data_IF_893252757308
#
_entry.id   IF_893252757308
#
_cell.length_a   1.000
_cell.length_b   1.000
_cell.length_c   1.000
_cell.angle_alpha   90.00
_cell.angle_beta   90.00
_cell.angle_gamma   90.00
#
_symmetry.space_group_name_H-M   'P 1'
#
loop_
_entity.id
_entity.type
_entity.pdbx_description
1 polymer ?
#
# COMPACT_ATOMS: atom_id res chain seq x y z
N UNK A 1 -3.57 -20.02 -14.14
CA UNK A 1 -2.89 -19.80 -13.71
C UNK A 1 -2.17 -21.16 -13.16
N UNK A 2 -3.14 -22.58 -12.40
CA UNK A 2 -2.66 -22.94 -11.96
C UNK A 2 -3.11 -24.42 -12.42
N UNK A 3 -3.85 -24.75 -13.72
CA UNK A 3 -3.99 -26.03 -14.04
C UNK A 3 -3.37 -26.31 -15.32
N UNK A 4 -2.50 -27.22 -15.31
CA UNK A 4 -1.42 -27.63 -16.13
C UNK A 4 0.03 -27.55 -16.01
N UNK A 5 0.53 -28.65 -16.01
CA UNK A 5 2.06 -28.64 -16.23
C UNK A 5 3.10 -27.77 -15.24
N UNK A 6 3.40 -28.41 -14.12
CA UNK A 6 4.44 -28.04 -12.88
C UNK A 6 5.41 -26.87 -13.67
N UNK A 7 4.77 -25.59 -13.09
CA UNK A 7 5.18 -24.13 -14.22
C UNK A 7 6.76 -23.86 -13.92
N UNK A 8 7.32 -23.41 -15.13
CA UNK A 8 8.38 -23.04 -15.43
C UNK A 8 9.10 -22.67 -14.37
N UNK A 9 8.14 -22.06 -13.41
CA UNK A 9 9.06 -20.99 -12.72
C UNK A 9 9.55 -21.80 -11.30
N UNK A 10 7.89 -23.11 -11.28
CA UNK A 10 8.51 -23.82 -9.86
C UNK A 10 10.35 -24.70 -10.44
N UNK A 11 9.97 -25.19 -11.47
CA UNK A 11 11.00 -26.14 -12.24
C UNK A 11 12.47 -25.02 -11.69
N UNK A 12 12.63 -24.06 -12.67
CA UNK A 12 13.48 -23.11 -12.71
C UNK A 12 14.05 -22.76 -11.08
N UNK A 13 12.90 -22.71 -9.66
CA UNK A 13 13.33 -22.65 -8.52
C UNK A 13 14.06 -23.47 -7.66
N UNK A 14 13.51 -24.93 -8.10
CA UNK A 14 14.11 -26.35 -8.19
C UNK A 14 15.37 -26.37 -8.30
N UNK A 15 15.57 -26.05 -9.41
CA UNK A 15 16.88 -25.95 -9.93
C UNK A 15 17.92 -25.21 -9.27
N UNK A 16 17.69 -24.05 -9.22
CA UNK A 16 18.72 -23.16 -8.47
C UNK A 16 18.62 -23.27 -7.51
N UNK A 17 17.69 -23.65 -6.24
CA UNK A 17 17.91 -24.45 -4.92
C UNK A 17 18.67 -25.70 -4.78
N UNK A 18 18.64 -26.58 -5.98
CA UNK A 18 19.85 -27.45 -5.71
C UNK A 18 21.26 -27.16 -6.38
N UNK A 19 21.23 -26.30 -7.09
CA UNK A 19 22.57 -25.85 -7.05
C UNK A 19 23.54 -25.15 -6.39
N UNK A 20 22.07 -24.30 -5.33
CA UNK A 20 22.82 -23.48 -3.89
C UNK A 20 22.47 -23.97 -2.99
N UNK A 21 23.24 -25.32 -2.32
CA UNK A 21 22.37 -25.77 -1.11
C UNK A 21 22.52 -24.59 0.12
N UNK A 22 23.66 -23.94 0.31
CA UNK A 22 23.46 -23.07 1.67
C UNK A 22 22.18 -21.83 1.02
N UNK A 23 21.33 -21.60 -0.06
CA UNK A 23 21.09 -20.06 -0.04
C UNK A 23 19.19 -20.49 -0.07
N UNK A 24 18.78 -19.28 0.29
CA UNK A 24 17.23 -19.18 0.87
C UNK A 24 16.45 -18.85 -0.09
N UNK A 25 15.57 -18.75 -0.10
CA UNK A 25 14.50 -18.23 -0.95
C UNK A 25 13.89 -17.30 -0.96
N UNK A 26 13.65 -15.78 -1.72
CA UNK A 26 13.53 -14.72 -1.69
C UNK A 26 12.30 -14.66 -2.22
N UNK A 27 11.17 -14.27 -2.26
CA UNK A 27 9.98 -13.93 -3.58
C UNK A 27 9.66 -11.93 -3.43
N UNK A 28 9.64 -11.66 -4.23
CA UNK A 28 8.95 -10.10 -4.42
C UNK A 28 8.39 -10.06 -5.30
N UNK A 29 7.55 -8.79 -4.96
CA UNK A 29 6.76 -8.74 -6.10
C UNK A 29 6.01 -6.89 -5.72
N UNK A 30 5.79 -6.02 -6.15
CA UNK A 30 4.37 -5.49 -6.60
C UNK A 30 3.01 -5.29 -7.04
N UNK A 31 2.22 -4.87 -6.46
CA UNK A 31 0.84 -5.15 -6.77
C UNK A 31 0.23 -6.50 -7.10
N UNK A 32 -0.75 -6.85 -7.57
CA UNK A 32 -0.92 -8.04 -8.10
C UNK A 32 0.23 -8.85 -8.05
N UNK A 33 2.05 -8.78 -8.52
CA UNK A 33 3.25 -9.25 -7.95
C UNK A 33 3.40 -9.96 -7.13
N UNK A 34 2.83 -9.00 -5.94
CA UNK A 34 3.07 -9.15 -4.07
C UNK A 34 2.39 -10.12 -3.96
N UNK A 35 0.99 -10.41 -4.64
CA UNK A 35 -0.43 -10.98 -4.15
C UNK A 35 0.14 -12.20 -4.60
N UNK A 36 0.45 -12.70 -5.97
CA UNK A 36 1.29 -13.63 -6.44
C UNK A 36 2.04 -14.30 -5.77
N UNK A 37 3.33 -13.44 -5.35
CA UNK A 37 4.51 -13.82 -4.50
C UNK A 37 3.99 -14.33 -3.41
N UNK A 38 3.22 -13.61 -2.12
CA UNK A 38 2.66 -14.27 -1.07
C UNK A 38 1.80 -15.56 -1.07
N UNK A 39 0.71 -15.54 -1.86
CA UNK A 39 0.26 -16.57 -2.15
C UNK A 39 0.95 -18.12 -2.54
N UNK A 40 1.89 -17.86 -3.49
CA UNK A 40 2.77 -19.17 -3.52
C UNK A 40 3.10 -19.27 -2.22
N UNK A 41 4.37 -18.27 -1.69
CA UNK A 41 5.06 -18.46 -0.14
C UNK A 41 4.15 -19.72 0.59
N UNK A 42 2.84 -18.62 0.55
CA UNK A 42 2.04 -19.47 1.56
C UNK A 42 2.08 -20.78 1.08
N UNK A 43 1.98 -21.25 0.04
CA UNK A 43 1.34 -22.48 -0.41
C UNK A 43 2.73 -23.58 -0.05
N UNK A 44 3.86 -22.97 -0.66
CA UNK A 44 5.00 -23.59 -0.26
C UNK A 44 6.06 -23.76 0.63
N UNK A 45 5.49 -22.84 1.54
CA UNK A 45 6.22 -22.59 3.23
C UNK A 45 5.64 -23.45 4.18
N UNK A 46 6.05 -23.82 5.11
CA UNK A 46 5.84 -24.45 6.43
C UNK A 46 6.73 -23.75 7.20
N UNK A 47 6.17 -23.32 8.45
CA UNK A 47 6.47 -22.82 9.67
C UNK A 47 8.17 -23.60 10.42
N UNK A 48 8.94 -23.23 10.54
CA UNK A 48 10.36 -23.64 10.88
C UNK A 48 9.97 -24.31 12.59
N UNK A 49 10.06 -25.58 12.58
CA UNK A 49 10.22 -26.13 14.02
C UNK A 49 11.75 -26.00 14.80
N UNK A 50 12.63 -24.94 14.14
CA UNK A 50 14.14 -25.09 14.37
C UNK A 50 13.85 -23.52 15.42
N UNK A 51 14.91 -23.21 16.90
CA UNK A 51 14.48 -21.85 17.22
C UNK A 51 15.61 -21.32 17.25
N UNK A 52 16.53 -21.32 15.64
CA UNK A 52 17.00 -20.06 14.99
C UNK A 52 16.09 -18.99 14.29
N UNK A 53 15.69 -18.21 14.41
CA UNK A 53 15.11 -16.65 14.48
C UNK A 53 13.83 -16.91 12.90
N UNK A 54 14.55 -18.20 11.82
CA UNK A 54 13.82 -17.84 10.91
C UNK A 54 12.75 -18.72 11.06
N UNK A 55 11.43 -17.71 11.04
CA UNK A 55 9.95 -18.39 10.93
C UNK A 55 9.44 -19.36 10.22
N UNK A 56 10.03 -19.27 8.79
CA UNK A 56 9.31 -20.30 7.92
C UNK A 56 10.37 -21.03 6.93
N UNK A 57 10.18 -22.38 6.60
CA UNK A 57 11.14 -23.36 5.12
C UNK A 57 10.53 -23.43 4.42
N UNK A 58 10.78 -23.87 3.53
CA UNK A 58 9.83 -24.94 1.98
C UNK A 58 9.86 -26.06 2.47
N UNK A 59 8.40 -26.14 2.37
CA UNK A 59 7.76 -27.48 2.89
C UNK A 59 8.53 -28.59 2.13
N UNK A 60 9.01 -29.72 3.48
CA UNK A 60 8.60 -31.22 2.44
C UNK A 60 7.84 -31.53 1.71
N UNK A 61 8.45 -31.93 0.56
CA UNK A 61 7.88 -32.95 -0.16
C UNK A 61 6.88 -33.96 0.90
N UNK A 62 5.76 -34.06 1.92
CA UNK A 62 5.22 -34.78 2.41
C UNK A 62 5.38 -35.74 1.13
N UNK A 63 5.87 -37.25 1.31
CA UNK A 63 4.98 -38.16 1.48
C UNK A 63 4.09 -38.01 2.03
N UNK A 64 2.56 -37.87 1.20
CA UNK A 64 1.44 -37.77 1.79
C UNK A 64 1.18 -39.51 2.54
N UNK A 65 1.26 -38.82 4.04
CA UNK A 65 0.79 -40.05 5.06
C UNK A 65 -0.54 -40.87 4.76
N UNK A 66 -0.56 -41.63 4.48
CA UNK A 66 -1.73 -42.99 4.74
C UNK A 66 -2.11 -42.41 6.10
N UNK A 67 -3.19 -42.67 6.70
CA UNK A 67 -3.36 -41.80 8.03
C UNK A 67 -3.75 -41.13 7.87
N UNK A 68 -5.48 -40.87 8.11
CA UNK A 68 -6.31 -40.96 8.45
C UNK A 68 -7.47 -40.33 7.90
N UNK A 69 -8.37 -41.62 7.70
CA UNK A 69 -9.79 -41.51 6.40
C UNK A 69 -10.84 -40.74 7.25
N UNK A 70 -10.95 -39.43 6.72
CA UNK A 70 -12.50 -38.62 6.87
C UNK A 70 -12.81 -38.97 5.01
N UNK A 71 -13.88 -39.32 4.75
CA UNK A 71 -14.71 -39.52 3.34
C UNK A 71 -14.86 -38.37 2.24
N UNK A 72 -14.65 -37.32 2.67
CA UNK A 72 -15.65 -36.47 2.00
C UNK A 72 -14.68 -34.84 1.47
N UNK A 73 -13.46 -35.64 1.78
CA UNK A 73 -13.11 -33.83 0.93
C UNK A 73 -11.66 -34.77 -0.49
N UNK A 74 -11.83 -34.41 -1.77
CA UNK A 74 -10.55 -34.72 -2.74
C UNK A 74 -9.67 -34.26 -2.07
N UNK A 75 -8.65 -34.86 -2.09
CA UNK A 75 -7.39 -34.55 -2.21
C UNK A 75 -7.10 -33.28 -3.44
N UNK A 76 -6.78 -32.08 -2.65
CA UNK A 76 -5.85 -31.26 -3.70
C UNK A 76 -5.08 -31.88 -4.16
N UNK A 77 -5.14 -31.84 -6.26
CA UNK A 77 -3.82 -32.66 -6.12
C UNK A 77 -2.62 -32.11 -6.45
N UNK A 78 -1.53 -33.07 -5.61
CA UNK A 78 0.12 -32.53 -5.30
C UNK A 78 0.32 -31.58 -6.40
N UNK A 79 1.25 -30.75 -5.91
CA UNK A 79 1.69 -29.75 -7.04
C UNK A 79 3.24 -31.36 -8.04
N UNK A 80 2.93 -31.29 -9.34
CA UNK A 80 3.18 -32.06 -9.69
C UNK A 80 4.81 -31.46 -9.69
N UNK A 81 5.77 -30.73 -8.80
CA UNK A 81 7.15 -30.47 -8.31
C UNK A 81 7.11 -30.07 -7.23
N UNK A 82 8.00 -30.40 -6.45
CA UNK A 82 8.37 -30.15 -5.03
C UNK A 82 9.58 -29.31 -5.14
N UNK A 83 9.69 -28.39 -4.12
CA UNK A 83 11.46 -27.43 -4.18
C UNK A 83 11.97 -28.41 -2.67
N UNK A 84 13.26 -28.18 -2.45
CA UNK A 84 13.96 -28.71 -1.73
C UNK A 84 13.54 -28.40 -0.36
N UNK A 85 13.34 -29.45 0.72
CA UNK A 85 12.87 -28.80 1.85
C UNK A 85 13.70 -28.48 2.88
N UNK A 86 13.15 -27.47 4.11
CA UNK A 86 14.30 -26.83 5.21
C UNK A 86 14.34 -25.44 4.55
N UNK A 87 14.61 -25.20 2.99
CA UNK A 87 15.29 -23.66 2.63
C UNK A 87 14.79 -22.55 3.29
N UNK A 88 15.05 -21.63 4.20
CA UNK A 88 14.79 -20.13 4.49
C UNK A 88 13.84 -19.75 3.00
N UNK A 89 12.84 -19.22 3.67
CA UNK A 89 11.99 -18.68 2.78
C UNK A 89 11.18 -17.48 3.53
N UNK A 90 10.82 -16.18 2.24
CA UNK A 90 10.93 -14.60 2.63
C UNK A 90 10.16 -14.23 1.61
N UNK A 91 8.93 -13.21 1.80
CA UNK A 91 8.85 -12.31 1.08
C UNK A 91 8.11 -11.14 1.53
N UNK A 92 8.64 -9.84 0.10
CA UNK A 92 8.69 -8.65 0.56
C UNK A 92 7.87 -8.52 -0.17
N UNK A 93 6.64 -7.75 0.02
CA UNK A 93 5.64 -7.27 -0.93
C UNK A 93 5.38 -6.08 -0.90
N UNK A 94 4.62 -5.45 -2.23
CA UNK A 94 4.71 -3.74 -2.21
C UNK A 94 3.74 -3.35 -2.43
N UNK A 95 2.64 -2.65 -2.21
CA UNK A 95 1.62 -2.11 -2.78
C UNK A 95 0.52 -3.47 -2.57
N UNK A 96 0.70 -4.01 -2.19
CA UNK A 96 -0.10 -5.89 -2.58
C UNK A 96 -1.80 -5.23 -2.05
N UNK A 97 -2.33 -5.83 -2.74
CA UNK A 97 -4.06 -5.89 -2.17
C UNK A 97 -4.56 -6.77 -1.54
N UNK A 98 -5.44 -6.61 -0.84
CA UNK A 98 -5.94 -7.29 0.31
C UNK A 98 -6.90 -8.89 -0.53
N UNK A 99 -5.56 -9.61 0.02
CA UNK A 99 -6.01 -10.97 -0.66
C UNK A 99 -5.83 -12.19 0.30
N UNK A 100 -5.35 -12.27 1.22
CA UNK A 100 -5.82 -13.26 2.96
C UNK A 100 -6.82 -12.54 3.78
N UNK A 101 -7.61 -13.62 4.25
CA UNK A 101 -8.36 -13.40 5.93
C UNK A 101 -7.25 -12.72 6.84
N UNK A 102 -8.16 -12.29 7.80
CA UNK A 102 -7.02 -11.91 8.91
C UNK A 102 -6.68 -13.53 9.78
N UNK A 103 -7.21 -14.22 9.93
CA UNK A 103 -7.01 -15.69 10.48
C UNK A 103 -5.58 -15.80 9.48
N UNK A 104 -5.46 -15.83 7.95
CA UNK A 104 -4.50 -16.58 7.54
C UNK A 104 -2.92 -14.90 7.51
N UNK A 105 -3.38 -13.94 7.67
CA UNK A 105 -2.51 -12.72 7.74
C UNK A 105 -1.87 -13.20 8.97
N UNK A 106 -2.45 -13.55 9.97
CA UNK A 106 -2.03 -14.06 11.35
C UNK A 106 -0.72 -15.41 11.53
N UNK A 107 -1.51 -15.84 10.60
CA UNK A 107 -0.84 -17.49 10.66
C UNK A 107 0.89 -17.41 9.83
N UNK A 108 0.45 -16.05 9.29
CA UNK A 108 1.78 -16.32 7.98
C UNK A 108 2.81 -15.35 8.47
N UNK A 109 2.38 -14.18 9.41
CA UNK A 109 3.42 -13.20 10.14
C UNK A 109 5.07 -14.08 10.34
N UNK A 110 5.98 -13.20 9.57
CA UNK A 110 7.52 -13.40 9.96
C UNK A 110 7.99 -14.35 7.94
N UNK A 111 6.78 -14.99 7.92
CA UNK A 111 7.10 -15.36 6.32
C UNK A 111 6.59 -14.19 5.34
N UNK A 112 5.94 -13.13 5.16
CA UNK A 112 5.40 -12.16 4.26
C UNK A 112 5.38 -10.28 5.49
N UNK A 113 6.42 -9.90 4.51
CA UNK A 113 6.67 -8.26 4.78
C UNK A 113 6.11 -7.93 3.78
N UNK A 114 4.74 -6.96 4.04
CA UNK A 114 3.90 -5.93 2.99
C UNK A 114 4.49 -4.45 3.43
N UNK A 115 4.74 -3.97 2.70
CA UNK A 115 5.03 -2.34 2.63
C UNK A 115 3.93 -1.56 1.65
N UNK A 116 2.76 -0.83 2.50
CA UNK A 116 2.45 0.29 1.46
C UNK A 116 2.59 1.57 1.70
N UNK A 117 2.54 2.20 0.58
CA UNK A 117 2.54 4.06 0.80
C UNK A 117 1.22 4.49 1.81
N UNK A 118 1.44 5.24 1.98
CA UNK A 118 0.40 5.54 3.26
C UNK A 118 -1.06 6.01 2.59
N UNK A 119 -1.04 7.15 1.55
CA UNK A 119 -2.16 7.11 0.78
C UNK A 119 -2.49 6.14 -0.69
N UNK A 120 -1.71 4.80 -0.99
CA UNK A 120 -2.01 4.04 -1.91
C UNK A 120 -3.42 3.31 -1.43
N UNK A 121 -3.85 3.44 -2.51
CA UNK A 121 -5.18 2.66 -2.25
C UNK A 121 -5.58 0.82 -2.43
N UNK A 122 -4.56 0.42 -3.23
CA UNK A 122 -4.59 -0.39 -3.81
C UNK A 122 -4.41 -1.48 -2.53
N UNK A 123 -4.02 -1.77 -1.57
CA UNK A 123 -3.71 -2.75 -0.24
C UNK A 123 -5.32 -2.53 0.53
N UNK A 124 -6.72 -1.75 0.19
CA UNK A 124 -7.57 -1.43 0.42
C UNK A 124 -8.74 -2.22 -0.53
N UNK A 125 -8.31 -2.46 -1.57
CA UNK A 125 -8.81 -3.51 -2.79
C UNK A 125 -9.18 -4.72 -2.18
N UNK A 126 -10.15 -5.22 -1.87
CA UNK A 126 -10.99 -6.63 -1.24
C UNK A 126 -11.23 -7.34 -2.49
N UNK A 127 -11.86 -8.06 -2.81
CA UNK A 127 -12.84 -9.34 -3.67
C UNK A 127 -13.93 -8.63 -2.71
N UNK A 128 -14.15 -8.81 -0.98
CA UNK A 128 -15.04 -8.03 -0.66
C UNK A 128 -15.84 -6.38 -0.91
N UNK A 129 -14.94 -5.64 -1.14
CA UNK A 129 -14.85 -4.07 -1.66
C UNK A 129 -15.43 -4.05 -3.13
N UNK A 130 -14.90 -5.34 -4.22
CA UNK A 130 -15.24 -4.92 -5.47
C UNK A 130 -16.89 -5.45 -5.22
N UNK A 131 -17.08 -6.33 -4.51
CA UNK A 131 -18.54 -6.59 -4.84
C UNK A 131 -19.37 -5.90 -3.70
N UNK A 132 -19.17 -5.22 -3.16
CA UNK A 132 -19.82 -3.71 -2.30
C UNK A 132 -20.03 -2.58 -3.44
N UNK A 133 -18.91 -2.58 -3.99
CA UNK A 133 -19.18 -1.54 -5.36
C UNK A 133 -19.98 -1.89 -6.25
N UNK A 134 -19.68 -2.98 -6.54
CA UNK A 134 -21.07 -3.68 -7.68
C UNK A 134 -22.15 -3.41 -7.13
N UNK A 135 -22.25 -4.14 -6.23
CA UNK A 135 -23.85 -4.26 -5.10
C UNK A 135 -24.31 -2.42 -5.22
N UNK A 136 -23.39 -1.46 -4.52
CA UNK A 136 -23.96 0.25 -4.68
C UNK A 136 -24.24 0.65 -6.36
N UNK A 137 -23.32 0.08 -7.42
CA UNK A 137 -23.68 0.65 -8.62
C UNK A 137 -25.16 -0.25 -9.13
N UNK A 138 -25.35 -1.20 -8.39
CA UNK A 138 -26.77 -1.99 -9.29
C UNK A 138 -27.60 -0.86 -8.26
N UNK A 139 -27.45 -0.79 -7.20
CA UNK A 139 -28.32 -0.09 -6.33
C UNK A 139 -28.77 1.71 -6.85
N UNK A 140 -28.05 2.09 -7.55
CA UNK A 140 -28.07 3.53 -7.81
C UNK A 140 -28.68 3.29 -9.39
N UNK A 141 -28.12 2.18 -10.46
CA UNK A 141 -29.02 2.31 -11.13
C UNK A 141 -30.25 1.77 -11.13
N UNK A 142 -30.72 1.34 -10.23
CA UNK A 142 -32.59 1.23 -9.85
C UNK A 142 -32.87 2.57 -9.36
N UNK A 143 -32.38 3.29 -8.80
CA UNK A 143 -32.62 4.30 -7.91
C UNK A 143 -33.14 5.58 -9.18
N UNK A 144 -34.96 5.68 -9.56
CA UNK A 144 -34.79 6.42 -10.17
C UNK A 144 -35.56 7.80 -9.74
N UNK A 145 -35.14 7.91 -8.51
CA UNK A 145 -35.58 9.51 -7.97
C UNK A 145 -34.94 10.52 -8.74
N UNK A 146 -35.54 12.17 -8.64
CA UNK A 146 -35.02 12.83 -9.71
C UNK A 146 -33.87 13.80 -9.10
N UNK A 147 -33.97 13.48 -7.67
CA UNK A 147 -32.69 13.97 -6.79
C UNK A 147 -31.76 13.52 -6.74
N UNK A 148 -31.53 11.85 -7.23
CA UNK A 148 -30.10 11.32 -7.03
C UNK A 148 -29.64 11.56 -8.49
N UNK A 149 -30.10 12.20 -9.69
CA UNK A 149 -30.20 12.11 -11.31
C UNK A 149 -28.49 13.35 -11.07
N UNK A 150 -29.42 14.77 -10.74
CA UNK A 150 -28.63 16.17 -10.60
C UNK A 150 -27.40 15.68 -9.47
N UNK A 151 -27.70 14.53 -8.29
CA UNK A 151 -26.73 14.54 -7.20
C UNK A 151 -25.43 13.72 -7.72
N UNK A 152 -25.74 12.67 -9.23
CA UNK A 152 -24.99 11.67 -9.58
C UNK A 152 -23.96 12.72 -9.72
N UNK A 153 -24.19 13.33 -10.69
CA UNK A 153 -23.61 14.80 -11.55
C UNK A 153 -22.30 15.02 -10.70
N UNK A 154 -22.44 15.66 -9.63
CA UNK A 154 -21.95 16.47 -8.52
C UNK A 154 -20.78 15.16 -7.50
N UNK A 155 -21.32 14.56 -7.30
CA UNK A 155 -20.36 13.34 -6.74
C UNK A 155 -19.26 12.77 -7.93
N UNK A 156 -19.99 12.46 -9.33
CA UNK A 156 -19.15 12.13 -10.41
C UNK A 156 -17.78 13.46 -10.79
N UNK A 157 -18.70 14.75 -10.73
CA UNK A 157 -17.71 15.72 -10.74
C UNK A 157 -16.43 15.57 -9.73
N UNK A 158 -16.71 15.70 -8.60
CA UNK A 158 -15.80 15.50 -7.81
C UNK A 158 -15.25 14.12 -7.57
N UNK A 159 -15.44 12.75 -7.71
CA UNK A 159 -14.48 11.71 -8.38
C UNK A 159 -13.88 11.65 -9.40
N UNK A 160 -13.99 12.61 -10.39
CA UNK A 160 -13.69 12.51 -11.57
C UNK A 160 -12.18 14.03 -11.23
N UNK A 161 -12.78 14.60 -10.56
CA UNK A 161 -11.80 15.77 -10.20
C UNK A 161 -10.20 15.24 -9.42
N UNK A 162 -10.83 14.51 -8.55
CA UNK A 162 -10.14 14.13 -8.04
C UNK A 162 -9.15 12.96 -8.27
N UNK A 163 -9.37 12.08 -9.42
CA UNK A 163 -8.77 11.26 -10.49
C UNK A 163 -7.70 11.94 -11.35
N UNK A 164 -8.76 13.13 -11.87
CA UNK A 164 -7.62 13.82 -12.78
C UNK A 164 -6.37 14.76 -12.12
N UNK A 165 -6.94 14.91 -10.86
CA UNK A 165 -6.16 15.77 -10.03
C UNK A 165 -4.74 14.30 -9.69
N UNK A 166 -4.98 12.66 -9.82
CA UNK A 166 -4.60 11.77 -9.10
C UNK A 166 -3.46 11.75 -10.62
N UNK A 167 -3.62 11.91 -11.96
CA UNK A 167 -2.90 11.39 -12.68
C UNK A 167 -2.46 12.47 -13.24
N UNK A 168 -2.63 14.37 -13.29
CA UNK A 168 -1.75 15.16 -13.17
C UNK A 168 -0.54 15.36 -12.11
N UNK A 169 -0.57 14.76 -11.20
CA UNK A 169 0.37 14.97 -9.83
C UNK A 169 1.77 13.75 -10.22
N UNK A 170 1.28 13.33 -11.05
CA UNK A 170 2.50 12.45 -11.85
C UNK A 170 3.88 13.31 -13.09
N UNK A 171 3.00 14.04 -13.09
CA UNK A 171 3.68 15.07 -14.28
C UNK A 171 4.65 16.19 -13.22
N UNK A 172 4.42 16.44 -12.32
CA UNK A 172 5.05 17.23 -11.57
C UNK A 172 5.38 17.06 -10.07
N UNK A 173 7.14 16.63 -10.30
CA UNK A 173 7.53 16.79 -8.81
C UNK A 173 7.81 18.25 -8.44
N UNK A 174 6.78 18.99 -7.68
CA UNK A 174 6.57 20.40 -7.36
C UNK A 174 5.65 21.36 -7.59
N UNK A 175 4.34 20.75 -7.94
CA UNK A 175 3.31 21.75 -8.03
C UNK A 175 2.79 22.07 -6.54
N UNK A 176 1.94 23.53 -6.56
CA UNK A 176 1.37 24.13 -5.79
C UNK A 176 0.51 23.06 -4.83
N UNK A 177 0.41 23.42 -3.62
CA UNK A 177 -0.64 22.81 -2.77
C UNK A 177 -1.59 23.03 -3.60
N UNK A 178 -2.97 21.86 -3.39
CA UNK A 178 -4.13 21.91 -3.82
C UNK A 178 -4.85 23.07 -3.63
N UNK A 179 -5.40 23.99 -4.33
CA UNK A 179 -5.69 25.23 -3.71
C UNK A 179 -6.91 24.60 -2.84
N UNK A 180 -6.79 25.63 -1.82
CA UNK A 180 -8.09 25.74 -0.98
C UNK A 180 -8.87 25.72 -0.69
N UNK A 181 -10.00 25.60 -1.90
CA UNK A 181 -11.37 25.27 -2.08
C UNK A 181 -11.51 24.21 -2.33
N UNK A 182 -10.64 23.22 -1.83
CA UNK A 182 -10.61 21.79 -1.26
C UNK A 182 -11.45 21.38 -0.07
N UNK A 183 -11.21 22.42 1.09
CA UNK A 183 -11.71 22.13 2.38
C UNK A 183 -12.86 22.90 1.72
N UNK A 184 -13.84 21.81 2.13
CA UNK A 184 -15.76 22.32 1.82
C UNK A 184 -16.14 23.37 2.33
N UNK A 185 -15.95 24.48 2.28
CA UNK A 185 -16.54 25.73 2.66
C UNK A 185 -17.84 25.79 2.89
N UNK A 186 -18.20 24.85 3.28
CA UNK A 186 -19.68 24.55 3.52
C UNK A 186 -20.31 23.42 4.94
N UNK A 187 -20.08 23.99 6.30
CA UNK A 187 -20.92 22.76 7.69
C UNK A 187 -22.11 22.13 7.31
N UNK A 188 -22.24 22.54 5.86
CA UNK A 188 -23.99 21.56 5.60
C UNK A 188 -23.42 20.44 3.83
N UNK A 189 -22.44 20.76 3.71
CA UNK A 189 -21.77 19.43 2.44
C UNK A 189 -21.22 18.62 3.01
N UNK A 190 -20.41 18.79 4.03
CA UNK A 190 -19.53 17.85 4.42
C UNK A 190 -20.88 16.83 5.80
N UNK A 191 -22.14 17.66 5.97
CA UNK A 191 -22.89 16.11 6.81
C UNK A 191 -23.79 15.92 5.86
N UNK A 192 -23.65 16.27 4.61
CA UNK A 192 -24.25 14.89 3.79
C UNK A 192 -23.39 14.35 2.81
N UNK A 193 -22.49 14.66 2.57
CA UNK A 193 -20.78 13.63 2.13
C UNK A 193 -20.93 12.55 2.79
N UNK A 194 -20.85 13.07 4.43
CA UNK A 194 -20.80 11.62 5.63
C UNK A 194 -21.67 10.96 5.47
N UNK A 195 -23.19 11.63 5.32
CA UNK A 195 -24.44 11.09 5.47
C UNK A 195 -24.70 9.93 4.39
N UNK A 196 -24.12 10.22 3.05
CA UNK A 196 -24.12 9.37 1.92
C UNK A 196 -22.90 8.14 2.06
N UNK A 197 -21.66 9.12 2.72
CA UNK A 197 -20.57 7.87 3.03
C UNK A 197 -20.92 6.53 4.19
N UNK A 198 -21.33 7.57 5.27
CA UNK A 198 -22.47 6.29 6.45
C UNK A 198 -23.74 5.40 5.48
N UNK A 199 -24.28 5.75 4.40
CA UNK A 199 -25.38 5.00 3.97
C UNK A 199 -24.67 3.99 2.98
N UNK A 200 -23.99 4.27 2.14
CA UNK A 200 -22.73 3.60 1.12
C UNK A 200 -22.27 2.39 2.23
N UNK A 201 -21.51 2.56 3.30
CA UNK A 201 -20.86 1.99 4.39
C UNK A 201 -21.70 0.84 4.60
N UNK A 202 -23.21 1.44 5.18
CA UNK A 202 -24.22 -0.07 5.52
C UNK A 202 -24.56 -0.85 4.45
N UNK A 203 -24.07 -0.30 2.96
CA UNK A 203 -24.32 -1.35 1.80
C UNK A 203 -23.03 -2.00 1.65
N UNK A 204 -22.22 -1.91 2.19
CA UNK A 204 -20.49 -2.64 2.25
C UNK A 204 -20.61 -3.44 3.03
N UNK A 205 -21.57 -4.58 3.05
CA UNK A 205 -21.50 -5.90 4.25
C UNK A 205 -20.64 -7.00 3.81
N UNK A 206 -20.27 -6.98 2.34
CA UNK A 206 -19.10 -8.03 2.23
C UNK A 206 -17.84 -8.60 3.23
N UNK A 207 -17.13 -9.66 3.70
CA UNK A 207 -16.12 -9.73 4.04
C UNK A 207 -15.09 -8.92 3.35
N UNK A 208 -14.31 -8.50 4.04
CA UNK A 208 -13.28 -7.59 3.34
C UNK A 208 -11.75 -8.74 3.78
N UNK A 209 -10.78 -8.67 2.39
CA UNK A 209 -9.54 -9.56 3.05
C UNK A 209 -8.52 -8.59 3.51
N UNK A 210 -7.50 -8.68 3.93
CA UNK A 210 -6.53 -7.81 4.66
C UNK A 210 -4.95 -8.48 2.87
N UNK A 211 -4.10 -6.84 3.03
CA UNK A 211 -3.04 -7.54 2.75
C UNK A 211 -2.01 -8.65 3.54
N UNK A 212 -1.34 -9.26 2.91
CA UNK A 212 -0.69 -10.54 3.44
C UNK A 212 0.43 -10.30 4.46
N UNK A 213 0.70 -11.47 5.33
CA UNK A 213 1.37 -10.81 6.45
C UNK A 213 1.80 -9.66 7.30
N UNK A 214 3.38 -9.20 7.74
CA UNK A 214 3.20 -8.54 8.44
C UNK A 214 3.32 -6.62 7.62
N UNK A 215 2.64 -5.98 7.99
CA UNK A 215 1.97 -4.84 7.33
C UNK A 215 2.47 -3.66 7.72
N UNK A 216 3.41 -3.02 6.77
CA UNK A 216 3.86 -1.24 7.18
C UNK A 216 3.36 -0.71 6.28
N UNK A 217 3.66 0.51 6.99
CA UNK A 217 3.18 1.78 5.99
C UNK A 217 4.58 3.04 6.11
N UNK A 218 4.90 2.98 4.81
CA UNK A 218 5.72 3.96 4.43
C UNK A 218 5.10 5.42 4.45
N UNK A 219 5.23 6.46 4.90
CA UNK A 219 4.96 7.80 4.65
C UNK A 219 5.87 9.09 4.68
N UNK A 220 5.90 9.67 3.66
CA UNK A 220 6.92 10.94 3.26
C UNK A 220 6.25 12.21 3.52
N UNK A 221 6.66 12.88 4.09
CA UNK A 221 5.77 13.89 4.44
C UNK A 221 7.30 15.03 4.56
N UNK A 222 6.14 16.43 3.95
CA UNK A 222 7.12 17.71 3.91
C UNK A 222 7.07 18.11 5.30
N UNK A 223 8.19 18.35 5.54
CA UNK A 223 8.67 19.47 7.00
C UNK A 223 9.68 20.45 7.01
N UNK A 224 9.67 21.28 8.02
CA UNK A 224 10.34 22.02 7.86
C UNK A 224 11.36 21.35 9.20
N UNK A 225 12.79 21.60 8.50
CA UNK A 225 14.05 21.26 9.86
C UNK A 225 14.69 22.95 10.08
N UNK A 226 14.36 22.36 11.96
CA UNK A 226 14.32 23.47 12.99
C UNK A 226 15.81 23.37 13.31
N UNK A 227 16.17 22.36 13.17
CA UNK A 227 17.59 22.22 13.82
C UNK A 227 18.43 22.36 12.85
N UNK A 228 19.02 23.64 13.68
CA UNK A 228 20.46 24.13 12.68
C UNK A 228 20.23 25.24 12.33
N UNK A 229 19.61 26.13 12.58
CA UNK A 229 19.02 27.75 12.32
C UNK A 229 20.55 28.57 11.93
N UNK A 230 21.94 28.06 11.47
CA UNK A 230 22.79 28.39 10.64
C UNK A 230 22.52 29.44 10.19
N UNK A 231 22.13 30.71 10.33
CA UNK A 231 22.16 32.01 9.66
C UNK A 231 22.92 31.98 8.80
N UNK A 232 24.11 31.51 8.37
CA UNK A 232 25.15 31.92 7.26
C UNK A 232 24.90 31.03 6.43
N UNK A 233 24.06 30.02 6.01
CA UNK A 233 23.92 29.10 4.82
C UNK A 233 22.49 29.48 4.45
N UNK A 234 21.81 30.41 5.62
CA UNK A 234 20.40 30.94 4.88
C UNK A 234 20.67 31.80 3.68
N UNK A 235 21.80 32.30 3.83
CA UNK A 235 22.33 33.45 2.66
C UNK A 235 22.69 32.59 1.53
N UNK A 236 22.77 31.87 1.07
CA UNK A 236 23.37 31.11 -0.26
C UNK A 236 21.70 30.31 -0.94
N UNK A 237 20.91 30.08 -0.52
CA UNK A 237 19.94 29.62 -0.98
C UNK A 237 18.20 30.52 -1.58
N UNK A 238 18.97 31.70 -1.11
CA UNK A 238 17.57 32.72 -1.56
C UNK A 238 18.25 34.52 -1.32
N UNK A 239 17.96 35.12 -2.60
CA UNK A 239 18.32 36.35 -2.35
C UNK A 239 19.58 37.21 -1.92
N UNK A 240 20.47 37.52 -3.02
CA UNK A 240 21.61 38.44 -2.91
C UNK A 240 21.01 39.23 -2.10
N UNK A 241 21.94 40.37 -1.26
CA UNK A 241 21.63 41.62 -0.44
C UNK A 241 21.05 42.51 -1.53
N UNK A 242 21.66 42.74 -2.68
CA UNK A 242 22.27 43.89 -3.26
C UNK A 242 20.49 43.99 -4.25
N UNK A 243 19.53 43.94 -4.09
CA UNK A 243 17.70 44.32 -4.48
C UNK A 243 17.13 44.69 -3.47
N UNK A 244 17.93 45.14 -2.22
CA UNK A 244 16.91 46.43 -1.38
C UNK A 244 17.14 47.84 -2.26
N UNK A 245 16.81 48.00 -3.19
CA UNK A 245 16.72 49.36 -3.50
C UNK A 245 15.56 49.64 -4.54
N UNK A 246 14.40 49.71 -3.64
CA UNK A 246 13.32 50.83 -4.11
C UNK A 246 12.19 50.49 -3.97
N UNK A 247 11.49 50.55 -2.74
CA UNK A 247 9.81 51.22 -3.13
C UNK A 247 8.79 49.98 -2.65
N UNK A 248 7.84 50.00 -1.54
CA UNK A 248 6.39 50.27 -1.37
C UNK A 248 6.20 48.93 -0.70
N UNK A 249 5.83 48.71 0.22
CA UNK A 249 4.19 47.96 0.64
C UNK A 249 4.41 46.36 -0.03
N UNK A 250 4.57 45.39 0.85
CA UNK A 250 4.45 43.74 0.93
C UNK A 250 4.77 43.25 1.90
N UNK A 251 4.64 43.83 2.96
CA UNK A 251 5.41 43.17 4.51
C UNK A 251 4.37 41.71 4.94
N UNK A 252 4.95 40.75 5.01
CA UNK A 252 4.69 39.92 5.67
C UNK A 252 5.50 38.11 5.40
N UNK A 253 5.25 37.69 3.43
CA UNK A 253 5.51 36.69 3.53
C UNK A 253 6.75 36.04 3.06
N UNK A 254 7.88 36.98 2.79
CA UNK A 254 9.08 36.66 2.62
C UNK A 254 10.06 36.64 4.24
N UNK A 255 9.54 37.21 4.99
CA UNK A 255 10.05 36.54 6.61
C UNK A 255 9.76 35.75 7.43
N UNK A 256 8.23 35.42 7.44
CA UNK A 256 7.44 34.44 7.93
C UNK A 256 8.45 33.07 7.09
N UNK A 257 8.82 33.00 6.22
CA UNK A 257 9.12 31.70 5.69
C UNK A 257 10.71 31.45 6.07
N UNK A 258 11.16 32.08 6.20
CA UNK A 258 13.01 32.33 7.10
C UNK A 258 13.04 31.65 8.33
N UNK A 259 11.96 31.83 9.24
CA UNK A 259 11.11 31.49 10.48
C UNK A 259 10.87 30.24 10.45
N UNK A 260 10.07 29.59 9.63
CA UNK A 260 9.93 27.88 9.37
C UNK A 260 10.86 27.23 9.44
N UNK A 261 12.00 27.24 8.74
CA UNK A 261 13.43 26.17 8.75
C UNK A 261 13.53 26.34 7.69
N UNK A 262 14.33 24.79 7.16
CA UNK A 262 14.55 24.65 6.07
C UNK A 262 13.90 23.59 5.48
N UNK A 263 13.30 23.42 4.11
CA UNK A 263 12.53 22.28 3.72
C UNK A 263 13.28 21.11 3.86
N UNK A 264 12.60 19.88 4.48
CA UNK A 264 12.87 18.73 4.59
C UNK A 264 11.63 17.67 4.85
N UNK A 265 12.33 16.84 4.22
CA UNK A 265 11.61 15.18 3.84
C UNK A 265 11.04 14.02 4.93
N UNK A 266 10.13 14.34 5.54
CA UNK A 266 10.34 13.06 7.14
C UNK A 266 9.73 11.98 6.53
N UNK A 267 10.52 10.66 6.56
CA UNK A 267 10.19 9.27 6.05
C UNK A 267 9.43 8.29 7.67
N UNK A 268 9.16 7.79 7.78
CA UNK A 268 8.40 7.75 8.67
C UNK A 268 7.73 6.00 8.07
N UNK A 269 8.30 4.87 9.15
CA UNK A 269 8.25 3.68 8.66
C UNK A 269 7.42 2.91 10.04
N UNK A 270 5.77 2.61 9.83
CA UNK A 270 4.94 2.25 10.60
C UNK A 270 4.49 1.02 11.00
N UNK A 271 4.63 0.28 11.84
CA UNK A 271 4.43 -1.32 11.94
C UNK A 271 2.23 -1.34 12.44
N UNK A 272 1.71 -1.64 11.53
CA UNK A 272 0.32 -1.79 11.25
C UNK A 272 -0.27 -2.54 12.62
N UNK A 273 -0.87 -2.26 13.57
CA UNK A 273 -1.43 -3.45 14.62
C UNK A 273 -2.51 -3.73 14.43
N UNK A 274 -3.52 -2.79 13.53
CA UNK A 274 -4.90 -2.89 13.50
C UNK A 274 -5.12 -3.03 11.82
N UNK A 275 -4.72 -4.11 11.20
CA UNK A 275 -4.65 -4.69 9.86
C UNK A 275 -6.12 -4.32 9.31
N UNK A 276 -6.91 -5.23 9.64
CA UNK A 276 -8.38 -4.99 9.51
C UNK A 276 -9.33 -3.62 9.52
N UNK A 277 -8.89 -2.72 10.46
CA UNK A 277 -9.37 -1.77 10.98
C UNK A 277 -8.83 -0.21 9.56
N UNK A 278 -7.20 -0.78 9.41
CA UNK A 278 -6.73 -0.01 8.57
C UNK A 278 -6.58 0.30 7.01
N UNK A 279 -7.55 -1.18 6.48
CA UNK A 279 -7.72 -1.32 4.97
C UNK A 279 -8.92 -1.99 4.87
N UNK A 280 -9.85 -2.02 5.72
CA UNK A 280 -11.17 -2.38 5.64
C UNK A 280 -12.15 -1.63 4.72
N UNK A 281 -11.67 -0.11 5.02
CA UNK A 281 -12.36 1.38 3.97
C UNK A 281 -11.16 1.52 3.31
N UNK A 282 -11.88 2.20 2.16
CA UNK A 282 -10.95 3.25 0.85
C UNK A 282 -10.77 4.54 1.67
N UNK A 283 -9.71 5.03 1.78
CA UNK A 283 -9.22 6.27 1.95
C UNK A 283 -8.63 7.28 0.78
N UNK A 284 -9.83 7.78 0.50
CA UNK A 284 -9.61 9.14 -0.71
C UNK A 284 -8.48 9.75 0.14
N UNK A 285 -7.20 10.27 -0.99
CA UNK A 285 -6.65 10.77 -0.55
C UNK A 285 -5.82 11.71 -2.38
N UNK A 286 -5.69 12.88 -2.40
CA UNK A 286 -4.98 13.38 -3.62
C UNK A 286 -3.79 12.51 -3.56
N UNK A 287 -3.23 11.96 -4.59
CA UNK A 287 -2.20 10.68 -5.12
C UNK A 287 -2.49 9.75 -4.99
N UNK A 288 -3.42 8.67 -4.33
CA UNK A 288 -3.91 7.69 -4.33
C UNK A 288 -3.47 6.29 -5.11
N UNK A 289 -3.22 6.81 -6.46
CA UNK A 289 -2.83 5.91 -7.56
C UNK A 289 -1.67 6.44 -7.83
N UNK A 290 -1.35 7.65 -7.74
CA UNK A 290 0.11 8.03 -8.17
C UNK A 290 1.05 7.00 -7.03
N UNK A 291 0.66 6.61 -5.98
CA UNK A 291 1.56 6.21 -4.39
C UNK A 291 1.41 5.34 -4.98
N UNK A 292 0.70 4.09 -5.45
CA UNK A 292 1.16 2.96 -6.19
C UNK A 292 2.15 2.81 -6.95
N UNK A 293 2.54 4.09 -7.49
CA UNK A 293 3.76 3.66 -8.95
C UNK A 293 4.74 2.42 -8.01
N UNK A 294 5.54 2.06 -8.85
CA UNK A 294 7.06 1.41 -8.12
C UNK A 294 7.71 2.58 -7.65
N UNK A 295 8.22 3.43 -8.68
CA UNK A 295 9.02 4.66 -8.72
C UNK A 295 8.47 5.21 -7.59
N UNK A 296 7.23 5.31 -6.82
CA UNK A 296 6.92 5.95 -5.73
C UNK A 296 7.59 5.08 -4.21
N UNK A 297 7.39 4.13 -4.18
CA UNK A 297 7.55 3.22 -3.15
C UNK A 297 9.06 3.36 -3.45
N UNK A 298 9.79 3.22 -4.39
CA UNK A 298 11.77 3.15 -4.42
C UNK A 298 12.07 4.74 -4.06
N UNK A 299 11.24 5.75 -4.06
CA UNK A 299 11.53 7.10 -3.53
C UNK A 299 11.71 7.16 -2.34
N UNK A 300 10.27 6.48 -1.93
CA UNK A 300 10.27 6.45 -0.06
C UNK A 300 10.81 5.55 0.66
N UNK A 301 11.12 4.76 0.22
CA UNK A 301 11.99 3.11 0.62
C UNK A 301 13.44 3.83 0.75
N UNK A 302 13.78 5.13 -0.21
CA UNK A 302 15.40 5.35 -0.97
C UNK A 302 15.66 6.39 0.53
N UNK A 303 14.45 6.87 0.78
CA UNK A 303 14.69 8.26 1.97
C UNK A 303 14.29 7.33 2.83
N UNK A 304 13.86 6.35 3.48
CA UNK A 304 14.05 5.73 4.81
C UNK A 304 15.74 5.15 4.95
N UNK A 305 16.52 4.48 3.44
CA UNK A 305 17.51 3.82 3.97
C UNK A 305 18.67 5.12 4.21
N UNK A 306 18.66 6.36 3.38
CA UNK A 306 19.40 7.42 3.58
C UNK A 306 19.62 7.45 5.00
N UNK A 307 18.32 7.74 5.53
CA UNK A 307 17.83 8.31 6.69
C UNK A 307 18.27 7.52 8.21
N UNK A 308 18.62 6.20 7.73
CA UNK A 308 19.09 5.16 8.69
C UNK A 308 20.53 4.35 8.44
N UNK A 309 21.24 5.18 7.29
CA UNK A 309 22.55 4.03 6.78
C UNK A 309 23.63 5.09 6.97
N UNK A 310 22.89 6.75 7.13
CA UNK A 310 24.30 7.83 7.08
C UNK A 310 24.48 8.03 8.39
N UNK A 311 24.36 7.22 9.36
CA UNK A 311 24.91 7.33 10.58
C UNK A 311 26.45 6.88 10.90
#
# INVERSE_FOLDING_TARGET
MLGGGGTRVVATLKAALEENPDYGLVLCGHSLGGAVAALLAILIAEPSSAASGQSFVTKSAQKLLEGHTHPTHKPLPDLPISLPSGRPIHVYSYGTPATVSEALRLATRGLITTIANAADIVPCLSLGTLHDFRAIAVHFRHDQSDAITELKSRVWNRVRAAFTSSMTAEKTTGGPPPPDYIAGEGVGEDTWAWRMLQELRGLMTNEKLVPPGEVFIVESIRVFDRVGADVKQEARYGFSPEEVGGGGGGGGAGVQYRELGRSATRVQFKWVRDVEKRFAEIRFGSGMFADHSPGRYERNLGGLEVGVCDD
#
